data_IF_552448164775
#
_entry.id   IF_552448164775
#
_cell.length_a   1.000
_cell.length_b   1.000
_cell.length_c   1.000
_cell.angle_alpha   90.00
_cell.angle_beta   90.00
_cell.angle_gamma   90.00
#
_symmetry.space_group_name_H-M   'P 1'
#
loop_
_entity.id
_entity.type
_entity.pdbx_description
1 polymer ?
#
# COMPACT_ATOMS: atom_id res chain seq x y z
N UNK A 1 7.12 0.09 -22.31
CA UNK A 1 7.44 0.05 -20.84
C UNK A 1 6.58 1.77 -20.58
N UNK A 2 7.58 2.47 -20.73
CA UNK A 2 6.95 3.73 -20.55
C UNK A 2 5.84 4.34 -20.88
N UNK A 3 5.27 3.84 -21.91
CA UNK A 3 3.75 4.63 -22.54
C UNK A 3 2.61 3.95 -21.45
N UNK A 4 2.75 2.84 -21.27
CA UNK A 4 1.53 2.08 -20.22
C UNK A 4 1.42 2.73 -19.17
N UNK A 5 2.70 3.10 -18.42
CA UNK A 5 2.98 3.26 -17.26
C UNK A 5 2.33 4.48 -16.78
N UNK A 6 3.00 5.58 -18.00
CA UNK A 6 2.16 7.01 -17.98
C UNK A 6 1.04 7.17 -18.43
N UNK A 7 0.41 6.36 -18.54
CA UNK A 7 -0.93 6.24 -19.34
C UNK A 7 -2.16 5.93 -17.95
N UNK A 8 -1.42 4.77 -17.09
CA UNK A 8 -2.11 4.55 -15.93
C UNK A 8 -2.09 5.43 -15.38
N UNK A 9 -0.70 6.12 -14.93
CA UNK A 9 -0.56 7.58 -13.69
C UNK A 9 -1.55 8.55 -14.21
N UNK A 10 -1.61 9.13 -15.54
CA UNK A 10 -2.81 9.78 -15.93
C UNK A 10 -3.88 9.66 -15.52
N UNK A 11 -4.54 8.22 -15.79
CA UNK A 11 -5.81 8.12 -15.33
C UNK A 11 -5.72 8.10 -13.98
N UNK A 12 -4.92 7.57 -13.19
CA UNK A 12 -5.15 7.38 -11.54
C UNK A 12 -5.18 8.97 -10.84
N UNK A 13 -4.20 10.20 -11.61
CA UNK A 13 -4.81 11.13 -11.48
C UNK A 13 -6.67 11.63 -11.95
N UNK A 14 -6.93 11.62 -12.21
CA UNK A 14 -8.16 12.12 -13.16
C UNK A 14 -9.18 11.30 -11.96
N UNK A 15 -8.63 10.20 -11.80
CA UNK A 15 -9.86 8.93 -10.78
C UNK A 15 -9.72 9.66 -9.35
N UNK A 16 -8.36 10.22 -8.69
CA UNK A 16 -8.60 9.89 -7.67
C UNK A 16 -9.46 11.54 -7.72
N UNK A 17 -9.00 12.56 -8.86
CA UNK A 17 -9.69 13.56 -8.60
C UNK A 17 -11.20 13.75 -8.43
N UNK A 18 -12.13 12.87 -8.61
CA UNK A 18 -13.26 13.02 -8.82
C UNK A 18 -13.76 12.80 -7.08
N UNK A 19 -12.88 11.74 -6.39
CA UNK A 19 -13.14 12.32 -5.03
C UNK A 19 -12.86 13.73 -4.37
N UNK A 20 -11.71 14.22 -4.70
CA UNK A 20 -11.32 15.18 -4.43
C UNK A 20 -12.18 16.76 -4.86
N UNK A 21 -12.88 16.33 -6.36
CA UNK A 21 -13.98 17.32 -7.05
C UNK A 21 -15.19 17.73 -5.96
N UNK A 22 -15.36 16.71 -5.11
CA UNK A 22 -16.92 16.85 -4.60
C UNK A 22 -16.68 17.53 -3.25
N UNK A 23 -15.52 17.83 -2.80
CA UNK A 23 -15.45 18.92 -1.41
C UNK A 23 -14.93 20.08 -2.25
N UNK A 24 -14.47 20.76 -3.83
CA UNK A 24 -13.79 21.38 -4.09
C UNK A 24 -14.43 22.73 -3.93
N UNK A 25 -14.24 24.00 -3.43
CA UNK A 25 -15.06 25.26 -3.76
C UNK A 25 -15.40 25.91 -5.34
N UNK A 26 -16.45 25.81 -5.43
CA UNK A 26 -17.46 26.51 -6.65
C UNK A 26 -17.44 24.67 -7.65
N UNK A 27 -17.38 23.52 -7.33
CA UNK A 27 -18.08 22.31 -7.90
C UNK A 27 -19.51 22.80 -7.90
N UNK A 28 -20.03 22.18 -9.27
CA UNK A 28 -21.32 22.00 -9.73
C UNK A 28 -21.92 20.67 -8.77
N UNK A 29 -21.03 19.74 -8.54
CA UNK A 29 -22.15 18.44 -7.47
C UNK A 29 -20.87 18.40 -5.99
N UNK A 30 -21.08 19.54 -5.60
CA UNK A 30 -20.42 19.55 -4.24
C UNK A 30 -21.28 19.07 -3.22
N UNK A 31 -20.52 17.72 -2.15
CA UNK A 31 -21.06 16.98 -1.24
C UNK A 31 -20.03 17.19 -0.24
N UNK A 32 -20.28 17.32 1.15
CA UNK A 32 -19.32 16.98 2.10
C UNK A 32 -19.77 15.78 2.53
N UNK A 33 -21.14 15.41 2.43
CA UNK A 33 -21.83 13.73 3.05
C UNK A 33 -20.85 13.13 2.06
N UNK A 34 -21.16 12.98 1.10
CA UNK A 34 -20.33 11.60 0.29
C UNK A 34 -18.70 11.45 -0.04
N UNK A 35 -18.43 12.42 0.28
CA UNK A 35 -16.32 12.85 0.93
C UNK A 35 -16.45 11.88 2.09
N UNK A 36 -17.29 12.70 2.88
CA UNK A 36 -17.68 11.72 4.46
C UNK A 36 -17.75 10.58 4.38
N UNK A 37 -18.78 10.16 4.01
CA UNK A 37 -18.97 8.61 3.88
C UNK A 37 -18.19 7.61 3.03
N UNK A 38 -17.25 8.22 1.79
CA UNK A 38 -16.31 7.84 1.02
C UNK A 38 -14.88 7.15 2.10
N UNK A 39 -14.81 8.40 3.11
CA UNK A 39 -13.45 8.43 4.10
C UNK A 39 -13.55 7.72 5.49
N UNK A 40 -15.20 7.18 5.58
CA UNK A 40 -15.44 6.64 6.71
C UNK A 40 -15.38 4.86 6.33
N UNK A 41 -15.89 4.49 5.18
CA UNK A 41 -15.76 3.82 5.03
C UNK A 41 -14.51 2.94 4.51
N UNK A 42 -13.44 3.97 3.85
CA UNK A 42 -12.22 3.30 3.52
C UNK A 42 -11.83 2.97 4.50
N UNK A 43 -11.37 4.16 5.72
CA UNK A 43 -11.06 4.14 7.10
C UNK A 43 -11.59 2.48 8.06
N UNK A 44 -12.97 2.69 7.42
CA UNK A 44 -13.12 1.24 8.35
C UNK A 44 -12.45 0.07 7.29
N UNK A 45 -12.80 -0.34 6.35
CA UNK A 45 -11.96 -1.24 5.42
C UNK A 45 -10.69 -1.75 6.27
N UNK A 46 -9.74 -0.93 5.99
CA UNK A 46 -8.39 -0.64 6.27
C UNK A 46 -8.65 -1.05 7.65
N UNK A 47 -9.15 -0.34 8.84
CA UNK A 47 -8.65 -0.99 10.04
C UNK A 47 -9.14 -2.55 10.23
N UNK A 48 -10.15 -2.74 9.88
CA UNK A 48 -10.91 -4.62 9.76
C UNK A 48 -9.39 -5.47 9.02
N UNK A 49 -8.88 -4.87 7.76
CA UNK A 49 -7.75 -5.34 7.36
C UNK A 49 -6.87 -5.50 7.71
N UNK A 50 -6.27 -4.45 8.28
CA UNK A 50 -5.02 -4.57 9.51
C UNK A 50 -5.54 -5.62 10.72
N UNK A 51 -6.79 -5.46 11.20
CA UNK A 51 -6.92 -6.53 12.70
C UNK A 51 -7.18 -8.10 12.59
N UNK A 52 -7.84 -8.22 11.15
CA UNK A 52 -7.08 -9.53 10.09
C UNK A 52 -5.55 -9.91 10.19
N UNK A 53 -4.92 -9.21 9.99
CA UNK A 53 -3.17 -8.83 9.65
C UNK A 53 -2.66 -9.26 11.38
N UNK A 54 -3.08 -8.74 12.02
CA UNK A 54 -2.80 -8.12 13.60
C UNK A 54 -2.95 -9.57 14.12
N UNK A 55 -3.42 -10.42 13.41
CA UNK A 55 -4.05 -12.47 14.15
C UNK A 55 -3.10 -12.71 13.42
N UNK A 56 -2.21 -12.44 11.94
CA UNK A 56 -1.51 -13.98 11.67
C UNK A 56 -0.82 -13.12 11.58
N UNK A 57 0.30 -11.99 11.59
CA UNK A 57 1.32 -11.61 10.99
C UNK A 57 1.70 -10.62 12.15
N UNK A 58 2.40 -9.38 11.69
CA UNK A 58 2.97 -8.32 12.29
C UNK A 58 3.14 -6.95 11.56
N UNK A 59 2.16 -6.73 11.27
CA UNK A 59 1.59 -5.06 10.64
C UNK A 59 2.44 -4.29 11.22
N UNK A 60 3.13 -3.29 10.05
CA UNK A 60 4.18 -2.66 10.53
C UNK A 60 4.14 -1.42 10.03
N UNK A 61 3.69 -0.93 9.07
CA UNK A 61 3.00 0.46 8.52
C UNK A 61 1.64 0.34 8.06
N UNK A 62 0.76 1.32 7.99
CA UNK A 62 -0.60 1.66 7.72
C UNK A 62 -0.81 3.04 7.13
N UNK A 63 -1.15 2.96 5.97
CA UNK A 63 -1.48 4.22 5.14
C UNK A 63 -3.09 4.35 4.80
N UNK A 64 -3.42 5.03 3.91
CA UNK A 64 -4.88 5.00 3.33
C UNK A 64 -5.49 4.41 2.91
N UNK A 65 -4.98 3.51 2.43
CA UNK A 65 -5.45 2.05 1.49
C UNK A 65 -4.54 0.99 1.52
N UNK A 66 -3.24 1.14 2.12
CA UNK A 66 -2.09 -0.38 2.26
C UNK A 66 -1.52 -0.53 3.41
N UNK A 67 -1.41 -1.82 3.61
CA UNK A 67 -1.09 -2.05 4.96
C UNK A 67 0.32 -3.03 4.83
N UNK A 68 1.31 -2.69 5.17
CA UNK A 68 2.83 -3.29 5.46
C UNK A 68 2.48 -4.42 6.26
N UNK A 69 3.09 -5.72 5.74
CA UNK A 69 3.13 -6.51 6.64
C UNK A 69 4.19 -7.88 7.07
N UNK A 70 4.80 -8.17 8.30
CA UNK A 70 5.41 -9.11 7.94
C UNK A 70 4.53 -10.51 8.34
N UNK A 71 4.48 -11.43 7.62
CA UNK A 71 4.30 -12.96 7.30
C UNK A 71 5.15 -13.87 7.96
N UNK A 72 4.35 -14.97 8.54
CA UNK A 72 5.75 -15.97 8.67
C UNK A 72 6.27 -16.57 7.57
N UNK A 73 7.26 -17.01 7.41
CA UNK A 73 7.88 -17.48 6.51
C UNK A 73 6.92 -18.57 5.82
N UNK A 74 6.76 -19.84 6.99
CA UNK A 74 5.70 -20.64 6.16
C UNK A 74 4.09 -20.57 6.15
N UNK A 75 4.05 -19.36 6.25
CA UNK A 75 2.40 -18.59 5.70
C UNK A 75 2.10 -19.28 4.14
N UNK A 76 0.94 -19.16 4.00
CA UNK A 76 0.40 -19.83 2.70
C UNK A 76 0.61 -18.08 1.49
N UNK A 77 1.80 -18.51 0.81
CA UNK A 77 1.51 -17.41 -0.47
C UNK A 77 1.05 -17.71 -1.84
N UNK A 78 1.24 -18.13 -2.27
CA UNK A 78 0.75 -18.23 -3.92
C UNK A 78 0.47 -19.39 -4.02
N UNK A 79 -0.79 -19.49 -4.79
CA UNK A 79 -1.02 -21.14 -5.16
C UNK A 79 -1.25 -21.17 -6.95
N UNK A 80 -1.15 -22.18 -7.67
CA UNK A 80 -1.33 -22.20 -9.06
C UNK A 80 -2.54 -23.55 -9.33
N UNK A 81 -3.45 -22.95 -9.98
CA UNK A 81 -4.41 -23.82 -10.56
C UNK A 81 -4.29 -24.19 -11.67
N UNK A 82 -4.54 -25.76 -12.13
CA UNK A 82 -4.45 -25.94 -13.55
C UNK A 82 -5.83 -26.22 -13.30
N UNK A 83 -6.67 -25.84 -14.69
CA UNK A 83 -8.27 -25.69 -14.85
C UNK A 83 -8.03 -26.91 -16.01
N UNK A 84 -9.48 -27.57 -16.24
CA UNK A 84 -9.81 -28.28 -16.86
C UNK A 84 -9.65 -28.23 -18.74
N UNK A 85 -9.31 -26.94 -18.84
CA UNK A 85 -8.87 -26.42 -20.30
C UNK A 85 -7.46 -26.48 -20.36
N UNK A 86 -6.96 -26.67 -19.36
CA UNK A 86 -5.35 -26.28 -19.58
C UNK A 86 -4.62 -24.75 -19.05
N UNK A 87 -5.47 -24.39 -18.84
CA UNK A 87 -5.09 -22.43 -18.04
C UNK A 87 -4.66 -22.71 -16.90
N UNK A 88 -3.74 -21.92 -16.34
CA UNK A 88 -3.31 -21.56 -15.27
C UNK A 88 -3.83 -20.41 -14.49
N UNK A 89 -4.22 -20.73 -13.67
CA UNK A 89 -5.03 -19.03 -11.99
C UNK A 89 -3.89 -19.29 -11.04
N UNK A 90 -3.32 -18.17 -10.99
CA UNK A 90 -2.85 -17.90 -9.41
C UNK A 90 -3.92 -17.56 -8.79
N UNK A 91 -3.56 -17.62 -7.58
CA UNK A 91 -4.17 -17.32 -6.19
C UNK A 91 -3.48 -16.77 -5.09
N UNK A 92 -3.54 -15.66 -4.49
CA UNK A 92 -2.61 -15.03 -3.88
C UNK A 92 -3.35 -15.29 -2.02
N UNK A 93 -3.13 -16.18 -1.35
CA UNK A 93 -3.97 -16.70 -0.57
C UNK A 93 -4.38 -15.49 0.88
N UNK A 94 -2.74 -14.76 0.96
CA UNK A 94 -2.90 -13.36 1.72
C UNK A 94 -4.06 -12.37 1.22
N UNK A 95 -3.67 -12.22 -0.21
CA UNK A 95 -4.95 -11.21 -0.63
C UNK A 95 -6.30 -11.42 -0.76
N UNK A 96 -6.45 -13.02 -1.06
CA UNK A 96 -7.87 -13.30 -0.81
C UNK A 96 -8.43 -13.57 0.30
N UNK A 97 -8.40 -14.12 1.34
CA UNK A 97 -8.57 -13.93 2.98
C UNK A 97 -9.25 -12.07 3.16
N UNK A 98 -7.77 -11.37 2.65
CA UNK A 98 -8.86 -10.02 2.63
C UNK A 98 -9.87 -9.69 1.58
N UNK A 99 -9.53 -10.30 0.67
CA UNK A 99 -10.82 -9.69 -0.56
C UNK A 99 -12.23 -10.62 0.21
N UNK A 100 -11.60 -11.53 0.96
CA UNK A 100 -13.06 -12.47 0.88
C UNK A 100 -13.50 -11.63 2.27
N UNK A 101 -13.00 -11.17 3.43
CA UNK A 101 -13.38 -10.86 4.56
C UNK A 101 -14.12 -9.35 4.09
N UNK A 102 -13.86 -8.41 2.66
CA UNK A 102 -14.10 -6.82 2.70
C UNK A 102 -15.36 -7.29 1.65
N UNK A 103 -15.20 -8.33 1.10
CA UNK A 103 -16.77 -9.11 0.45
C UNK A 103 -17.32 -9.12 1.13
N UNK A 104 -17.59 -9.75 2.20
CA UNK A 104 -18.80 -10.44 2.99
C UNK A 104 -19.14 -9.02 4.47
N UNK A 105 -18.10 -8.21 4.20
CA UNK A 105 -18.71 -7.11 5.22
C UNK A 105 -19.27 -5.63 4.69
N UNK A 106 -18.40 -5.76 3.55
CA UNK A 106 -18.52 -4.24 2.73
C UNK A 106 -19.40 -4.38 1.48
N UNK A 107 -19.63 -5.20 1.11
CA UNK A 107 -20.41 -5.29 -0.38
C UNK A 107 -21.74 -5.00 -0.50
N UNK A 108 -22.42 -4.43 -1.06
CA UNK A 108 -23.61 -3.51 -1.53
C UNK A 108 -24.92 -4.86 -2.03
N UNK A 109 -25.38 -5.19 -1.07
CA UNK A 109 -26.73 -6.09 -1.73
C UNK A 109 -27.89 -4.97 -2.25
N UNK A 110 -27.80 -3.67 -2.70
CA UNK A 110 -28.76 -2.64 -2.98
C UNK A 110 -28.97 -2.24 -4.44
N UNK A 111 -27.62 -2.44 -5.00
CA UNK A 111 -27.15 -2.25 -6.18
C UNK A 111 -28.27 -1.82 -7.32
N UNK A 112 -28.78 -1.04 -7.45
CA UNK A 112 -30.33 -1.03 -8.66
C UNK A 112 -29.72 -0.27 -9.73
N UNK A 113 -29.69 -0.99 -11.25
CA UNK A 113 -29.50 -0.44 -12.32
C UNK A 113 -30.86 -0.27 -12.97
N UNK A 114 -31.24 0.75 -13.88
CA UNK A 114 -32.43 0.62 -14.98
C UNK A 114 -32.07 -0.07 -16.18
N UNK A 115 -33.10 -0.81 -15.85
CA UNK A 115 -33.48 -1.51 -17.00
C UNK A 115 -34.05 -0.54 -18.11
N UNK A 116 -33.42 0.12 -19.38
CA UNK A 116 -34.62 0.94 -19.82
C UNK A 116 -35.62 0.48 -20.82
N UNK A 117 -35.22 -1.01 -21.71
CA UNK A 117 -36.59 -1.34 -22.19
C UNK A 117 -37.41 -1.50 -21.53
N UNK A 118 -37.61 -2.49 -20.43
CA UNK A 118 -38.64 -2.60 -19.88
C UNK A 118 -38.83 -1.46 -18.17
N UNK A 119 -38.35 -0.73 -18.10
CA UNK A 119 -38.37 0.67 -17.47
C UNK A 119 -38.74 0.43 -15.83
N UNK A 120 -37.71 -0.67 -15.34
CA UNK A 120 -37.58 -1.34 -14.40
C UNK A 120 -36.20 -1.59 -13.74
N UNK A 121 -36.37 -1.16 -12.23
CA UNK A 121 -34.65 -1.81 -11.53
C UNK A 121 -34.15 -3.01 -11.14
N UNK A 122 -33.29 -3.18 -11.96
CA UNK A 122 -32.88 -4.42 -11.36
C UNK A 122 -31.51 -4.62 -10.17
N UNK A 123 -31.88 -5.02 -9.01
CA UNK A 123 -31.11 -5.21 -7.90
C UNK A 123 -29.63 -6.12 -7.98
N UNK A 124 -28.87 -6.17 -7.61
CA UNK A 124 -28.24 -6.82 -7.41
C UNK A 124 -26.44 -6.51 -6.44
N UNK A 125 -26.17 -7.64 -5.72
CA UNK A 125 -24.78 -6.87 -5.07
C UNK A 125 -23.60 -6.88 -5.67
N UNK A 126 -23.36 -5.30 -5.47
CA UNK A 126 -22.05 -4.88 -6.03
C UNK A 126 -20.76 -4.59 -5.21
N UNK A 127 -19.76 -5.69 -5.61
CA UNK A 127 -18.60 -4.96 -4.57
C UNK A 127 -17.25 -5.18 -5.80
N UNK A 128 -16.69 -4.04 -6.18
CA UNK A 128 -15.44 -3.83 -6.49
C UNK A 128 -14.07 -3.16 -6.30
N UNK A 129 -14.25 -3.31 -4.42
CA UNK A 129 -13.15 -3.14 -3.71
C UNK A 129 -12.28 -4.62 -3.84
N UNK A 130 -10.83 -4.21 -4.19
CA UNK A 130 -10.07 -5.42 -4.08
C UNK A 130 -8.37 -4.90 -3.60
N UNK A 131 -8.39 -5.92 -2.61
CA UNK A 131 -6.55 -5.38 -2.50
C UNK A 131 -6.28 -6.41 -3.43
N UNK A 132 -4.81 -5.93 -3.79
CA UNK A 132 -3.36 -6.13 -4.27
C UNK A 132 -2.38 -6.90 -3.58
N UNK A 133 -1.99 -7.66 -3.89
CA UNK A 133 -0.57 -7.84 -2.93
C UNK A 133 0.67 -7.32 -3.79
N UNK A 134 1.54 -6.96 -3.02
CA UNK A 134 3.05 -6.35 -3.74
C UNK A 134 3.98 -6.52 -2.81
N UNK A 135 5.32 -7.51 -3.60
CA UNK A 135 5.84 -8.45 -2.34
C UNK A 135 5.74 -10.09 -3.44
N UNK A 136 6.91 -10.52 -2.20
CA UNK A 136 7.63 -10.60 -1.12
C UNK A 136 8.61 -9.45 -1.25
N UNK A 137 9.22 -8.71 -0.23
CA UNK A 137 10.25 -7.72 -0.50
C UNK A 137 11.73 -7.95 0.23
N UNK A 138 12.38 -8.14 -0.03
CA UNK A 138 14.04 -8.49 0.93
C UNK A 138 14.14 -7.62 1.96
N UNK A 139 13.64 -6.34 1.96
CA UNK A 139 13.93 -5.73 3.34
C UNK A 139 13.13 -4.15 3.06
N UNK A 140 12.56 -4.11 4.22
CA UNK A 140 11.88 -2.67 4.83
C UNK A 140 12.30 -1.96 5.94
N UNK A 141 12.65 -1.03 5.85
CA UNK A 141 13.32 0.00 6.51
C UNK A 141 11.98 1.55 7.02
N UNK A 142 11.87 1.11 8.62
CA UNK A 142 11.29 2.27 9.07
C UNK A 142 11.87 2.87 10.26
N UNK A 143 11.69 4.47 9.82
CA UNK A 143 12.72 5.40 11.19
C UNK A 143 11.89 5.28 12.40
N UNK A 144 12.55 5.37 13.43
CA UNK A 144 11.75 6.01 14.70
C UNK A 144 11.83 7.54 14.55
N UNK A 145 11.06 7.60 15.67
CA UNK A 145 10.46 9.03 15.99
C UNK A 145 11.66 9.38 17.58
N UNK A 146 12.33 10.70 17.38
CA UNK A 146 13.25 10.98 18.39
C UNK A 146 11.81 11.72 19.54
N UNK A 147 10.74 11.56 19.42
CA UNK A 147 9.57 11.69 20.49
C UNK A 147 8.87 10.42 20.92
N UNK A 148 9.56 10.19 22.65
CA UNK A 148 8.32 8.94 23.26
C UNK A 148 7.34 8.26 22.51
N UNK A 149 7.31 7.50 22.50
CA UNK A 149 5.65 6.89 21.76
C UNK A 149 4.86 7.28 20.83
N UNK A 150 6.37 8.54 19.96
CA UNK A 150 5.32 8.27 18.69
C UNK A 150 6.10 7.96 17.62
N UNK A 151 5.22 7.75 16.14
CA UNK A 151 5.85 6.76 15.75
C UNK A 151 5.45 7.87 14.29
N UNK A 152 6.61 7.83 13.15
CA UNK A 152 7.10 8.35 12.02
C UNK A 152 6.29 7.95 10.87
N UNK A 153 4.98 8.34 10.80
CA UNK A 153 4.03 8.31 9.33
C UNK A 153 4.61 8.26 8.15
N UNK A 154 4.00 7.68 6.88
CA UNK A 154 4.82 8.00 5.87
C UNK A 154 6.28 7.86 5.56
N UNK A 155 6.90 7.29 6.50
CA UNK A 155 8.28 7.76 6.12
C UNK A 155 9.31 6.15 6.33
N UNK A 156 9.14 5.28 5.16
CA UNK A 156 9.72 4.25 4.63
C UNK A 156 10.81 3.96 3.54
N UNK A 157 11.57 2.84 3.73
CA UNK A 157 12.80 2.13 2.27
C UNK A 157 12.53 1.18 2.47
N UNK A 158 11.99 0.77 0.96
CA UNK A 158 12.15 -1.04 0.66
C UNK A 158 12.73 -1.35 -0.54
N UNK A 159 13.07 -2.36 -0.27
CA UNK A 159 14.11 -3.33 -1.11
C UNK A 159 13.67 -4.69 -1.91
N UNK A 160 13.94 -4.89 -2.68
CA UNK A 160 13.42 -6.03 -3.53
C UNK A 160 14.65 -6.94 -3.42
N UNK A 161 14.15 -8.04 -3.87
CA UNK A 161 15.98 -9.30 -3.80
C UNK A 161 16.59 -9.02 -4.74
N UNK A 162 16.32 -8.42 -5.53
CA UNK A 162 17.44 -7.86 -6.41
C UNK A 162 18.47 -7.05 -5.67
N UNK A 163 18.36 -6.47 -4.65
CA UNK A 163 19.14 -5.42 -3.50
C UNK A 163 18.43 -3.78 -4.22
N UNK A 164 17.50 -3.97 -5.05
CA UNK A 164 17.38 -2.76 -5.69
C UNK A 164 15.98 -1.67 -4.99
N UNK A 165 16.09 -0.55 -4.61
CA UNK A 165 15.34 0.12 -3.72
C UNK A 165 14.00 0.47 -4.63
N UNK A 166 12.86 -0.08 -4.72
CA UNK A 166 11.79 -0.16 -5.09
C UNK A 166 10.76 0.95 -4.41
N UNK A 167 10.72 0.91 -3.23
CA UNK A 167 9.80 2.80 -2.82
C UNK A 167 10.90 3.23 -1.54
N UNK A 168 10.62 4.52 -1.72
CA UNK A 168 10.68 5.58 -1.31
C UNK A 168 10.09 6.55 -0.51
N UNK A 169 9.25 6.95 0.91
CA UNK A 169 8.73 7.47 1.21
C UNK A 169 9.26 8.55 1.88
N UNK A 170 8.28 9.87 2.05
CA UNK A 170 8.63 10.97 2.93
C UNK A 170 10.10 11.55 3.40
N UNK A 171 11.66 10.39 3.16
CA UNK A 171 12.75 10.92 2.80
C UNK A 171 12.70 12.02 2.14
N UNK A 172 14.50 12.75 2.67
CA UNK A 172 14.23 14.17 2.08
C UNK A 172 15.55 13.68 0.77
N UNK A 173 15.75 12.40 0.57
CA UNK A 173 15.85 11.97 -0.91
C UNK A 173 15.31 12.18 -1.71
N UNK A 174 13.80 11.95 -2.03
CA UNK A 174 12.96 12.49 -3.03
C UNK A 174 12.42 13.50 -3.02
N UNK A 175 12.56 14.46 -1.84
CA UNK A 175 12.12 16.33 -1.79
C UNK A 175 12.50 17.16 -2.32
N UNK A 176 11.74 17.85 -2.74
CA UNK A 176 13.00 18.99 -3.72
C UNK A 176 12.92 20.12 -2.45
N UNK A 177 13.94 20.97 -2.64
CA UNK A 177 14.49 21.55 -1.42
C UNK A 177 15.57 21.02 -0.36
N UNK A 178 15.44 19.92 -0.02
CA UNK A 178 16.22 19.63 1.29
C UNK A 178 17.73 19.83 1.02
N UNK A 179 18.29 19.95 2.40
CA UNK A 179 19.61 19.67 2.82
C UNK A 179 20.37 18.80 1.53
N UNK A 180 21.37 18.81 0.13
CA UNK A 180 22.24 17.71 -0.37
C UNK A 180 22.89 16.54 0.41
N UNK A 181 23.63 17.15 1.71
CA UNK A 181 24.06 16.63 2.31
C UNK A 181 23.69 15.03 2.67
N UNK A 182 22.28 15.94 3.45
CA UNK A 182 21.35 14.68 4.12
C UNK A 182 20.72 13.76 2.97
N UNK A 183 20.46 14.27 1.77
CA UNK A 183 20.35 13.23 0.86
C UNK A 183 21.38 12.52 -0.13
N UNK A 184 22.42 13.09 0.07
CA UNK A 184 23.84 11.71 -0.55
C UNK A 184 24.15 11.05 0.96
N UNK A 185 23.63 11.08 2.20
CA UNK A 185 23.90 10.27 3.58
C UNK A 185 22.89 9.67 2.84
N UNK A 186 21.84 9.60 3.19
CA UNK A 186 20.16 8.56 3.04
C UNK A 186 20.83 7.66 2.03
N UNK A 187 20.93 8.38 0.52
CA UNK A 187 21.19 7.39 -0.45
C UNK A 187 22.41 5.98 -0.47
N UNK A 188 23.46 6.67 0.32
CA UNK A 188 24.66 6.04 0.59
C UNK A 188 24.07 4.81 2.31
N UNK A 189 23.87 5.79 3.38
CA UNK A 189 23.10 4.96 4.54
C UNK A 189 22.09 3.18 4.11
N UNK A 190 21.14 4.02 3.41
CA UNK A 190 20.18 2.92 3.20
C UNK A 190 20.62 1.51 2.41
N UNK A 191 21.89 1.93 1.58
CA UNK A 191 21.97 0.82 1.09
C UNK A 191 22.47 -0.54 1.66
N UNK A 192 23.37 0.28 2.54
CA UNK A 192 23.78 -0.65 3.93
C UNK A 192 23.23 -1.56 4.61
N UNK A 193 21.91 -1.30 4.53
CA UNK A 193 20.51 -2.38 5.16
C UNK A 193 20.41 -3.01 4.84
N UNK A 194 21.23 -3.75 3.47
CA UNK A 194 21.33 -5.34 2.71
C UNK A 194 22.37 -6.19 2.73
N UNK A 195 23.59 -5.50 3.74
CA UNK A 195 24.76 -6.14 4.06
C UNK A 195 24.42 -6.75 6.06
N UNK A 196 25.50 -7.95 5.86
CA UNK A 196 25.56 -8.69 7.30
C UNK A 196 24.50 -9.53 7.39
N UNK A 197 24.62 -10.65 8.05
CA UNK A 197 23.71 -11.67 8.53
C UNK A 197 22.70 -11.63 9.29
N UNK A 198 23.45 -11.08 10.00
CA UNK A 198 22.12 -10.93 11.34
C UNK A 198 22.49 -9.10 11.50
N UNK A 199 21.33 -8.70 12.39
CA UNK A 199 20.92 -7.81 13.02
C UNK A 199 21.86 -6.85 13.32
N UNK A 200 22.67 -7.25 14.20
CA UNK A 200 23.91 -6.62 14.53
C UNK A 200 24.94 -6.05 13.40
N UNK A 201 25.36 -6.73 12.78
CA UNK A 201 26.24 -7.02 11.48
C UNK A 201 25.39 -5.90 10.49
N UNK A 202 24.32 -6.02 10.38
CA UNK A 202 23.72 -4.89 9.38
C UNK A 202 23.78 -3.41 10.12
N UNK A 203 23.42 -3.46 11.55
CA UNK A 203 23.63 -1.84 11.95
C UNK A 203 24.59 -1.53 12.38
N UNK A 204 25.76 -2.46 12.33
CA UNK A 204 27.53 -2.41 12.26
C UNK A 204 27.91 -1.63 10.92
N UNK A 205 27.45 -1.76 9.74
CA UNK A 205 27.53 -1.55 8.59
C UNK A 205 27.06 -0.40 8.32
N UNK A 206 25.97 0.19 9.21
CA UNK A 206 25.05 1.59 8.71
C UNK A 206 26.12 2.67 9.41
N UNK A 207 26.54 1.91 11.25
CA UNK A 207 26.93 2.61 11.64
C UNK A 207 28.39 3.06 10.93
N UNK A 208 29.31 2.46 10.18
CA UNK A 208 30.35 2.94 9.46
C UNK A 208 30.01 3.69 8.69
N UNK A 209 28.88 3.97 8.08
CA UNK A 209 28.63 5.27 7.18
C UNK A 209 28.45 6.43 7.59
N UNK A 210 27.71 6.38 8.91
CA UNK A 210 27.73 7.11 10.01
C UNK A 210 28.69 8.33 10.72
N UNK A 211 29.33 7.03 11.05
CA UNK A 211 31.04 7.52 11.79
C UNK A 211 31.82 8.14 10.13
N UNK A 212 31.78 7.67 8.93
CA UNK A 212 32.52 8.37 7.94
C UNK A 212 31.95 9.69 8.00
N UNK A 213 30.54 9.85 8.03
CA UNK A 213 29.95 11.31 7.77
C UNK A 213 30.13 12.36 9.41
N UNK A 214 30.35 11.91 10.19
CA UNK A 214 30.21 12.73 11.14
C UNK A 214 31.83 13.30 11.46
N UNK A 215 33.11 12.15 10.96
CA UNK A 215 34.79 13.36 10.37
C UNK A 215 34.62 13.80 9.46
#
# INVERSE_FOLDING_TARGET
MSLYESLQLAHKIILNSFYGYVMKKGARWYSMEMAAMVTHTGGSIITDSRTLFDAVGMPLELDTDGIWTLLPKGFPESFTFTLGNGKKVNFDFPCTICNNLIYEKYGNPQYQTLNKELKEYDTRHEMSIFFEIDGPYKCMMIPASTQEGKMLKKRYAVFNHAGKMTEVKGFELKRRGELKIIKIFQEEVFSRFLEGSTLQECYDACGEIGERWFD
#
